data_IF_215548322122
#
_entry.id   IF_215548322122
#
_cell.length_a   1.000
_cell.length_b   1.000
_cell.length_c   1.000
_cell.angle_alpha   90.00
_cell.angle_beta   90.00
_cell.angle_gamma   90.00
#
_symmetry.space_group_name_H-M   'P 1'
#
loop_
_entity.id
_entity.type
_entity.pdbx_description
1 polymer ?
#
# COMPACT_ATOMS: atom_id res chain seq x y z
N UNK A 1 0.92 -20.58 9.38
CA UNK A 1 -0.61 -20.39 9.13
C UNK A 1 -1.09 -19.29 9.28
N UNK A 2 -1.44 -18.95 10.20
CA UNK A 2 -1.39 -17.52 11.07
C UNK A 2 -1.32 -16.04 10.13
N UNK A 3 -0.50 -15.64 10.38
CA UNK A 3 0.21 -14.50 9.58
C UNK A 3 0.43 -15.03 7.54
N UNK A 4 0.22 -16.01 7.36
CA UNK A 4 -0.02 -16.36 5.81
C UNK A 4 -1.45 -16.25 5.66
N UNK A 5 -2.65 -16.79 6.12
CA UNK A 5 -3.84 -16.32 6.26
C UNK A 5 -4.22 -14.87 6.50
N UNK A 6 -4.26 -14.23 7.53
CA UNK A 6 -4.03 -13.14 7.92
C UNK A 6 -3.70 -12.49 8.83
N UNK A 7 -3.10 -11.52 7.78
CA UNK A 7 -1.82 -10.38 8.38
C UNK A 7 -2.19 -9.40 9.65
N UNK A 8 -3.00 -9.70 10.71
CA UNK A 8 -2.89 -9.15 11.51
C UNK A 8 -1.89 -8.93 12.63
N UNK A 9 -1.79 -7.28 12.41
CA UNK A 9 -0.54 -6.87 12.86
C UNK A 9 -0.56 -6.99 14.57
N UNK A 10 -2.24 -6.68 14.80
CA UNK A 10 -2.82 -6.66 16.27
C UNK A 10 -4.28 -7.53 16.07
N UNK A 11 -4.52 -8.09 17.45
CA UNK A 11 -5.31 -8.29 18.36
C UNK A 11 -6.84 -7.72 17.86
N UNK A 12 -6.85 -6.21 18.02
CA UNK A 12 -7.66 -5.29 17.36
C UNK A 12 -8.34 -5.29 16.10
N UNK A 13 -7.02 -5.40 15.21
CA UNK A 13 -7.56 -5.45 13.90
C UNK A 13 -8.23 -6.90 13.30
N UNK A 14 -7.90 -7.63 14.25
CA UNK A 14 -8.85 -8.99 13.78
C UNK A 14 -9.78 -8.84 15.15
N UNK A 15 -10.66 -8.43 16.41
CA UNK A 15 -11.98 -7.99 16.46
C UNK A 15 -12.79 -7.34 15.53
N UNK A 16 -11.55 -6.26 15.18
CA UNK A 16 -12.77 -4.94 14.01
C UNK A 16 -12.74 -5.61 13.34
N UNK A 17 -12.22 -6.83 12.36
CA UNK A 17 -12.93 -7.82 11.21
C UNK A 17 -13.90 -8.71 11.65
N UNK A 18 -14.36 -9.07 12.70
CA UNK A 18 -15.42 -10.14 13.28
C UNK A 18 -16.67 -10.13 12.91
N UNK A 19 -17.12 -8.82 12.95
CA UNK A 19 -18.76 -8.29 12.18
C UNK A 19 -18.75 -8.83 10.82
N UNK A 20 -17.75 -8.74 9.67
CA UNK A 20 -17.46 -9.14 8.79
C UNK A 20 -17.46 -10.44 8.08
N UNK A 21 -17.59 -11.31 9.30
CA UNK A 21 -17.85 -12.97 9.21
C UNK A 21 -19.09 -13.24 9.09
N UNK A 22 -20.25 -12.53 8.66
CA UNK A 22 -21.57 -12.84 8.67
C UNK A 22 -21.73 -12.63 7.32
N UNK A 23 -20.55 -11.16 6.54
CA UNK A 23 -20.65 -11.53 5.08
C UNK A 23 -19.61 -12.08 4.33
N UNK A 24 -18.93 -12.94 5.25
CA UNK A 24 -17.70 -13.55 4.00
C UNK A 24 -18.32 -14.62 3.63
N UNK A 25 -17.34 -15.19 2.69
CA UNK A 25 -17.76 -16.48 1.50
C UNK A 25 -17.85 -17.35 2.22
N UNK A 26 -18.78 -18.39 2.61
CA UNK A 26 -18.96 -19.69 2.65
C UNK A 26 -17.71 -20.41 3.13
N UNK A 27 -16.81 -20.24 2.29
CA UNK A 27 -15.15 -20.99 2.46
C UNK A 27 -14.57 -20.32 3.61
N UNK A 28 -14.91 -19.43 4.03
CA UNK A 28 -14.05 -18.74 5.26
C UNK A 28 -15.35 -19.06 6.33
N UNK A 29 -16.50 -18.90 6.34
CA UNK A 29 -17.24 -19.35 7.46
C UNK A 29 -16.82 -20.45 7.56
N UNK A 30 -17.00 -21.69 7.05
CA UNK A 30 -16.61 -23.13 7.37
C UNK A 30 -15.63 -23.29 8.19
N UNK A 31 -14.15 -22.64 7.48
CA UNK A 31 -12.79 -22.77 8.02
C UNK A 31 -13.16 -22.33 9.84
N UNK A 32 -13.39 -21.07 10.08
CA UNK A 32 -13.25 -20.57 10.85
C UNK A 32 -14.39 -21.49 11.91
N UNK A 33 -15.44 -21.93 11.73
CA UNK A 33 -16.36 -22.61 12.18
C UNK A 33 -15.63 -24.09 12.57
N UNK A 34 -15.09 -25.01 11.77
CA UNK A 34 -13.89 -25.94 11.96
C UNK A 34 -12.79 -25.64 13.10
N UNK A 35 -12.05 -24.55 13.03
CA UNK A 35 -10.91 -24.09 13.75
C UNK A 35 -11.74 -24.09 15.30
N UNK A 36 -12.90 -23.12 15.40
CA UNK A 36 -13.47 -22.54 16.67
C UNK A 36 -13.76 -24.21 17.40
N UNK A 37 -14.73 -25.05 16.43
CA UNK A 37 -15.09 -26.47 16.97
C UNK A 37 -13.34 -27.19 17.30
N UNK A 38 -12.52 -26.85 16.77
CA UNK A 38 -11.61 -27.82 17.18
C UNK A 38 -11.01 -27.17 18.50
N UNK A 39 -10.86 -25.71 18.42
CA UNK A 39 -10.61 -24.85 20.06
C UNK A 39 -11.36 -25.23 21.41
N UNK A 40 -12.77 -25.35 20.76
CA UNK A 40 -13.24 -25.62 22.11
C UNK A 40 -13.09 -27.47 21.86
N UNK A 41 -13.77 -27.97 21.67
CA UNK A 41 -13.34 -29.93 21.73
C UNK A 41 -12.28 -30.15 21.92
N UNK A 42 -11.25 -29.53 21.63
CA UNK A 42 -10.05 -30.40 21.92
C UNK A 42 -9.44 -30.41 23.38
N UNK A 43 -9.67 -29.17 23.83
CA UNK A 43 -9.62 -29.38 25.47
C UNK A 43 -9.92 -30.86 26.35
N UNK A 44 -10.90 -30.52 25.86
CA UNK A 44 -12.14 -32.23 26.76
C UNK A 44 -11.39 -33.38 26.28
N UNK A 45 -11.36 -33.42 24.64
CA UNK A 45 -10.69 -34.69 24.17
C UNK A 45 -9.21 -35.04 25.09
N UNK A 46 -8.60 -33.78 25.25
CA UNK A 46 -7.40 -34.05 25.98
C UNK A 46 -7.56 -34.34 27.14
N UNK A 47 -8.15 -34.05 27.92
CA UNK A 47 -8.58 -34.01 29.23
C UNK A 47 -9.18 -35.70 29.62
N UNK A 48 -10.37 -35.85 28.36
CA UNK A 48 -10.56 -37.56 29.20
C UNK A 48 -9.74 -38.37 28.36
N UNK A 49 -8.88 -38.09 27.23
CA UNK A 49 -7.52 -39.17 26.98
C UNK A 49 -6.56 -39.22 27.72
N UNK A 50 -6.36 -38.08 28.69
CA UNK A 50 -4.79 -38.30 30.20
C UNK A 50 -5.63 -38.89 30.64
N UNK A 51 -5.69 -39.74 30.76
CA UNK A 51 -5.47 -41.13 31.83
C UNK A 51 -3.97 -40.89 32.56
N UNK A 52 -3.41 -41.56 33.82
CA UNK A 52 -2.54 -41.59 34.17
C UNK A 52 -1.52 -41.80 33.63
N UNK A 53 -1.87 -42.86 33.00
CA UNK A 53 -1.55 -43.74 31.59
C UNK A 53 -0.12 -42.48 30.68
N UNK A 54 -1.05 -41.58 30.17
CA UNK A 54 -0.20 -40.09 29.53
C UNK A 54 0.83 -39.58 30.42
N UNK A 55 0.34 -38.97 31.68
CA UNK A 55 1.61 -38.38 32.51
C UNK A 55 2.76 -38.91 32.26
N UNK A 56 3.61 -40.25 32.26
CA UNK A 56 4.48 -40.99 32.11
C UNK A 56 5.25 -41.27 30.74
N UNK A 57 4.10 -41.08 29.57
CA UNK A 57 4.69 -41.41 28.29
C UNK A 57 4.52 -40.22 27.19
N UNK A 58 4.03 -39.44 28.01
CA UNK A 58 3.78 -37.94 27.31
C UNK A 58 4.85 -37.03 26.84
N UNK A 59 5.37 -37.10 27.97
CA UNK A 59 6.54 -36.47 27.77
C UNK A 59 7.52 -36.93 26.98
N UNK A 60 7.59 -38.69 26.61
CA UNK A 60 8.03 -39.03 25.48
C UNK A 60 7.57 -38.39 23.73
N UNK A 61 6.12 -38.33 24.00
CA UNK A 61 5.55 -37.96 22.77
C UNK A 61 5.53 -36.21 22.72
N UNK A 62 5.50 -35.47 23.53
CA UNK A 62 6.30 -34.33 23.39
C UNK A 62 7.58 -34.04 22.82
N UNK A 63 8.56 -34.96 23.33
CA UNK A 63 10.06 -34.99 22.81
C UNK A 63 9.74 -35.59 21.38
N UNK A 64 9.33 -36.35 21.20
CA UNK A 64 8.85 -36.91 19.49
C UNK A 64 8.66 -36.05 18.70
N UNK A 65 7.30 -35.56 19.24
CA UNK A 65 6.76 -34.62 18.36
C UNK A 65 7.80 -33.14 18.51
N UNK A 66 8.53 -33.07 19.35
CA UNK A 66 9.45 -31.89 19.72
C UNK A 66 10.50 -31.96 18.02
N UNK A 67 11.17 -33.06 18.65
CA UNK A 67 12.36 -33.44 17.27
C UNK A 67 11.84 -33.54 16.25
N UNK A 68 10.75 -34.31 15.55
CA UNK A 68 10.15 -34.13 14.41
C UNK A 68 9.70 -32.54 13.91
N UNK A 69 9.61 -32.32 14.94
CA UNK A 69 9.13 -30.52 14.56
C UNK A 69 10.63 -29.65 14.57
N UNK A 70 11.68 -29.87 15.11
CA UNK A 70 12.23 -29.28 15.34
C UNK A 70 13.75 -29.58 13.58
N UNK A 71 13.15 -30.68 13.24
CA UNK A 71 13.72 -31.69 11.88
C UNK A 71 13.17 -31.23 10.83
N UNK A 72 11.96 -31.07 10.44
CA UNK A 72 10.94 -30.51 10.15
C UNK A 72 10.88 -29.24 9.96
N UNK A 73 11.35 -28.16 11.00
CA UNK A 73 11.77 -26.89 10.89
C UNK A 73 13.18 -26.63 10.32
N UNK A 74 14.16 -27.48 10.50
CA UNK A 74 15.30 -27.29 9.93
C UNK A 74 16.00 -27.92 8.86
N UNK A 75 14.89 -28.38 7.90
CA UNK A 75 15.07 -28.72 6.70
C UNK A 75 14.08 -27.97 5.57
N UNK A 76 12.59 -27.91 6.27
CA UNK A 76 11.71 -27.45 5.34
C UNK A 76 11.19 -25.91 5.52
N UNK A 77 11.81 -25.05 6.50
CA UNK A 77 11.47 -24.01 7.31
C UNK A 77 11.95 -22.67 5.82
N UNK A 78 12.16 -23.32 4.65
CA UNK A 78 13.13 -22.20 3.56
C UNK A 78 12.45 -22.50 2.41
N UNK A 79 11.74 -23.75 2.21
CA UNK A 79 10.81 -23.96 0.93
C UNK A 79 10.03 -23.14 0.57
N UNK A 80 10.21 -22.98 -0.68
CA UNK A 80 9.32 -21.61 -1.02
C UNK A 80 8.36 -22.32 -2.23
N UNK A 81 7.12 -22.17 -2.70
CA UNK A 81 6.07 -22.70 -3.45
C UNK A 81 6.53 -22.06 -4.74
N UNK A 82 6.61 -20.78 -4.33
CA UNK A 82 7.15 -19.74 -5.84
C UNK A 82 8.29 -18.46 -5.46
N UNK A 83 9.20 -18.55 -6.92
CA UNK A 83 10.68 -18.05 -6.45
C UNK A 83 9.97 -16.83 -7.20
N UNK A 84 9.72 -15.45 -6.51
CA UNK A 84 9.71 -14.30 -7.09
C UNK A 84 11.26 -13.33 -6.67
N UNK A 85 11.34 -12.65 -7.25
CA UNK A 85 12.53 -11.66 -7.39
C UNK A 85 11.81 -10.52 -6.91
N UNK A 86 12.13 -9.95 -5.35
CA UNK A 86 11.68 -8.64 -5.26
C UNK A 86 10.53 -8.86 -3.60
N UNK A 87 11.14 -8.57 -2.76
CA UNK A 87 9.87 -7.64 -1.65
C UNK A 87 9.53 -6.96 -2.23
N UNK A 88 8.24 -7.19 -1.85
CA UNK A 88 7.27 -6.44 -2.78
C UNK A 88 6.21 -5.61 -0.83
N UNK A 89 7.14 -4.49 -0.31
CA UNK A 89 5.89 -4.01 1.08
C UNK A 89 5.59 -5.09 2.11
N UNK A 90 6.63 -5.80 2.57
CA UNK A 90 6.33 -6.88 3.90
C UNK A 90 5.09 -7.86 3.43
N UNK A 91 4.84 -7.83 1.81
CA UNK A 91 4.08 -9.58 1.10
C UNK A 91 5.42 -10.14 0.80
N UNK A 92 5.99 -10.99 1.28
CA UNK A 92 7.05 -11.84 0.70
C UNK A 92 6.42 -13.49 1.04
N UNK A 93 4.89 -13.77 1.06
CA UNK A 93 4.99 -15.00 1.55
C UNK A 93 5.15 -16.10 0.55
N UNK A 94 6.22 -16.30 0.31
CA UNK A 94 6.32 -17.39 -1.12
C UNK A 94 6.56 -19.02 -0.53
N UNK A 95 6.56 -18.98 1.19
CA UNK A 95 6.96 -20.24 1.64
C UNK A 95 6.10 -21.35 2.08
N UNK A 96 6.37 -22.24 2.05
CA UNK A 96 5.35 -23.61 2.11
C UNK A 96 5.63 -23.64 3.90
N UNK A 97 6.95 -23.62 4.38
CA UNK A 97 6.75 -23.49 5.96
C UNK A 97 7.67 -22.41 6.52
N UNK A 98 7.37 -21.38 6.90
CA UNK A 98 7.91 -20.77 7.61
C UNK A 98 7.78 -19.96 9.24
N UNK A 99 8.66 -20.12 10.53
CA UNK A 99 8.98 -19.79 11.32
C UNK A 99 7.46 -18.51 11.06
N UNK A 100 6.35 -18.32 11.54
CA UNK A 100 5.66 -17.31 12.57
C UNK A 100 6.53 -16.12 12.67
N UNK A 101 7.26 -16.53 13.97
CA UNK A 101 7.70 -15.66 14.65
C UNK A 101 8.02 -15.25 13.60
N UNK A 102 9.35 -15.14 13.31
CA UNK A 102 10.25 -14.67 12.55
C UNK A 102 10.16 -13.63 11.27
N UNK A 103 8.65 -14.05 10.54
CA UNK A 103 7.94 -13.42 9.93
C UNK A 103 7.41 -12.09 10.55
N UNK A 104 6.79 -12.15 11.65
CA UNK A 104 6.35 -11.55 12.39
C UNK A 104 6.81 -10.05 13.08
N UNK A 105 8.42 -10.92 13.41
CA UNK A 105 9.42 -9.61 13.99
C UNK A 105 10.01 -9.09 12.17
N UNK A 106 10.35 -9.92 11.52
CA UNK A 106 10.56 -9.44 10.17
C UNK A 106 9.37 -8.14 9.68
N UNK A 107 8.26 -8.49 10.12
CA UNK A 107 7.18 -7.46 9.39
C UNK A 107 7.06 -6.36 10.32
N UNK A 108 7.27 -6.97 11.81
CA UNK A 108 6.62 -5.45 12.75
C UNK A 108 8.27 -4.81 13.03
N UNK A 109 9.56 -5.52 12.73
CA UNK A 109 10.68 -4.65 12.11
C UNK A 109 11.24 -3.52 11.23
N UNK A 110 10.09 -3.99 9.94
CA UNK A 110 10.26 -2.90 8.83
C UNK A 110 9.96 -1.85 9.24
N UNK A 111 10.56 -0.86 8.69
CA UNK A 111 10.66 0.67 8.70
C UNK A 111 9.27 0.98 8.56
N UNK A 112 8.45 0.59 7.44
CA UNK A 112 7.25 0.71 7.39
C UNK A 112 6.22 1.17 8.50
N UNK A 113 6.31 -0.57 9.51
CA UNK A 113 5.47 -0.54 10.26
C UNK A 113 6.17 -0.06 11.66
N UNK A 114 7.21 0.31 11.73
CA UNK A 114 7.71 0.74 12.94
C UNK A 114 7.34 2.90 12.75
N UNK A 115 7.29 3.30 11.69
CA UNK A 115 6.41 4.66 11.43
C UNK A 115 5.42 4.99 10.99
N UNK A 116 4.46 4.06 10.69
CA UNK A 116 3.04 3.34 10.36
C UNK A 116 2.37 3.54 11.94
N UNK A 117 1.48 4.93 12.28
CA UNK A 117 1.15 5.26 13.48
C UNK A 117 1.34 6.16 14.13
N UNK A 118 2.87 6.78 14.01
CA UNK A 118 3.45 7.75 14.51
C UNK A 118 2.85 9.21 13.71
N UNK A 119 2.83 10.01 14.96
CA UNK A 119 2.56 11.14 13.93
C UNK A 119 3.53 12.06 12.94
N UNK A 120 3.68 12.89 11.90
CA UNK A 120 4.53 12.64 11.43
C UNK A 120 4.99 14.21 11.13
N UNK A 121 6.43 14.63 11.33
CA UNK A 121 6.93 16.02 11.84
C UNK A 121 6.80 16.77 9.91
N UNK A 122 6.13 17.77 9.95
CA UNK A 122 6.32 18.08 8.63
C UNK A 122 6.87 19.37 8.01
N UNK A 123 7.95 19.50 7.33
CA UNK A 123 9.36 20.11 6.89
C UNK A 123 8.91 20.67 5.88
N UNK A 124 8.75 21.99 5.31
CA UNK A 124 9.19 23.04 4.93
C UNK A 124 9.85 22.83 3.90
N UNK A 125 9.77 22.84 2.50
CA UNK A 125 10.97 22.67 1.69
C UNK A 125 11.00 23.86 1.02
N UNK A 126 11.79 24.11 0.20
CA UNK A 126 12.45 25.33 -0.84
C UNK A 126 12.78 24.29 -1.97
N UNK A 127 12.11 23.84 -2.97
CA UNK A 127 13.32 23.11 -4.26
C UNK A 127 12.24 23.69 -5.13
N UNK A 128 13.08 23.18 -6.91
CA UNK A 128 11.98 23.13 -7.98
C UNK A 128 10.92 21.94 -7.30
N UNK A 129 10.00 22.11 -8.43
CA UNK A 129 8.85 21.08 -8.31
C UNK A 129 8.30 20.76 -9.59
N UNK A 130 7.51 19.74 -10.46
CA UNK A 130 7.15 20.00 -11.88
C UNK A 130 5.84 20.70 -11.82
N UNK A 131 4.90 20.80 -10.54
CA UNK A 131 3.55 21.71 -10.38
C UNK A 131 3.81 22.94 -10.23
N UNK A 132 4.87 23.38 -10.38
CA UNK A 132 5.25 24.96 -10.50
C UNK A 132 4.82 25.30 -11.96
N UNK A 133 5.31 24.87 -12.83
CA UNK A 133 5.47 24.90 -14.33
C UNK A 133 3.67 24.80 -14.68
N UNK A 134 2.62 24.39 -13.85
CA UNK A 134 1.45 25.16 -14.37
C UNK A 134 1.16 26.33 -14.87
N UNK A 135 1.02 26.21 -16.13
CA UNK A 135 0.81 27.45 -16.59
C UNK A 135 -1.01 28.26 -16.55
N UNK A 136 -1.50 29.16 -16.77
CA UNK A 136 -2.54 29.67 -16.94
C UNK A 136 -3.72 28.77 -17.86
N UNK A 137 -3.77 27.37 -18.12
CA UNK A 137 -5.24 26.55 -18.49
C UNK A 137 -6.17 26.60 -17.43
N UNK A 138 -7.31 26.25 -18.45
CA UNK A 138 -8.09 25.73 -17.28
C UNK A 138 -8.86 24.50 -16.93
N UNK A 139 -7.63 23.57 -17.81
CA UNK A 139 -7.37 21.83 -17.58
C UNK A 139 -5.74 21.99 -17.16
N UNK A 140 -5.59 20.62 -15.61
CA UNK A 140 -4.19 21.07 -15.33
C UNK A 140 -4.43 19.70 -15.38
N UNK A 141 -3.20 18.74 -15.78
CA UNK A 141 -3.51 17.18 -15.15
C UNK A 141 -1.55 16.83 -14.71
N UNK A 142 -1.61 16.37 -13.59
CA UNK A 142 -0.38 16.11 -13.25
C UNK A 142 -0.24 14.41 -13.19
N UNK A 143 0.74 14.15 -13.88
CA UNK A 143 1.35 12.32 -13.21
C UNK A 143 2.08 12.10 -12.56
N UNK A 144 2.16 11.50 -11.68
CA UNK A 144 3.44 10.92 -10.56
C UNK A 144 3.70 9.59 -11.20
N UNK A 145 4.50 9.67 -11.95
CA UNK A 145 5.39 7.95 -12.49
C UNK A 145 5.95 7.22 -11.47
N UNK A 146 5.45 6.55 -10.95
CA UNK A 146 6.08 5.73 -9.78
C UNK A 146 7.46 4.40 -9.73
N UNK A 147 8.30 5.16 -8.98
CA UNK A 147 9.38 4.80 -9.14
C UNK A 147 10.55 5.14 -10.47
N UNK A 148 10.13 6.27 -11.11
CA UNK A 148 10.76 6.83 -12.27
C UNK A 148 11.91 7.89 -12.06
N UNK A 149 13.20 7.29 -12.52
CA UNK A 149 14.38 8.23 -12.32
C UNK A 149 14.78 8.36 -13.74
N UNK A 150 16.24 9.33 -13.79
CA UNK A 150 16.30 10.16 -15.33
C UNK A 150 17.49 8.66 -15.45
N UNK A 151 17.51 8.56 -16.77
CA UNK A 151 18.32 7.25 -17.04
C UNK A 151 19.73 8.54 -17.07
N UNK A 152 20.81 7.16 -16.64
CA UNK A 152 22.53 7.59 -16.51
C UNK A 152 22.71 8.58 -17.92
N UNK A 153 22.25 7.61 -19.20
CA UNK A 153 22.38 8.43 -20.84
C UNK A 153 21.61 8.37 -21.33
N UNK A 154 22.17 9.90 -22.10
CA UNK A 154 20.82 10.62 -22.72
C UNK A 154 20.12 10.07 -23.89
N UNK A 155 20.84 9.29 -24.27
CA UNK A 155 20.28 8.30 -25.84
C UNK A 155 19.14 7.59 -24.85
N UNK A 156 19.17 6.65 -23.87
CA UNK A 156 18.67 5.67 -23.06
C UNK A 156 17.30 6.96 -22.62
N UNK A 157 17.91 7.84 -22.23
CA UNK A 157 16.30 8.94 -21.52
C UNK A 157 15.41 9.42 -23.00
N UNK A 158 16.16 9.88 -23.98
CA UNK A 158 15.58 9.88 -24.95
C UNK A 158 14.50 8.92 -26.03
N UNK A 159 15.36 7.59 -25.68
CA UNK A 159 14.68 6.38 -26.36
C UNK A 159 13.08 6.36 -25.76
N UNK A 160 13.27 6.05 -24.05
CA UNK A 160 12.34 6.25 -23.26
C UNK A 160 10.86 7.05 -23.29
N UNK A 161 11.28 8.31 -23.57
CA UNK A 161 10.81 9.81 -24.04
C UNK A 161 10.24 9.58 -24.96
N UNK A 162 10.40 8.76 -26.08
CA UNK A 162 10.41 8.80 -27.61
C UNK A 162 9.10 9.15 -27.97
N UNK A 163 8.08 8.44 -27.26
CA UNK A 163 6.22 8.57 -27.02
C UNK A 163 5.97 10.07 -27.38
N UNK A 164 6.55 10.68 -26.13
CA UNK A 164 6.39 11.95 -26.00
C UNK A 164 7.22 12.71 -27.14
N UNK A 165 8.32 12.71 -27.14
CA UNK A 165 8.99 13.29 -28.42
C UNK A 165 8.88 13.79 -29.60
N UNK A 166 7.82 12.50 -29.94
CA UNK A 166 7.14 12.23 -31.20
C UNK A 166 5.92 12.59 -31.85
N UNK A 167 5.39 13.44 -30.59
CA UNK A 167 3.99 14.53 -30.89
C UNK A 167 4.44 15.80 -30.64
N UNK A 168 5.95 16.31 -30.75
CA UNK A 168 5.83 18.06 -31.06
C UNK A 168 4.80 18.49 -31.96
N UNK A 169 4.31 18.01 -32.56
CA UNK A 169 2.99 18.74 -33.60
C UNK A 169 2.07 18.86 -32.68
N UNK A 170 1.48 18.21 -32.06
CA UNK A 170 0.39 18.55 -30.81
C UNK A 170 1.00 19.30 -29.74
N UNK A 171 1.87 19.41 -29.34
CA UNK A 171 2.45 20.15 -28.12
C UNK A 171 3.24 21.60 -28.59
N UNK A 172 2.39 22.22 -27.53
CA UNK A 172 3.34 24.20 -28.04
C UNK A 172 4.91 23.66 -27.53
N UNK A 173 4.85 23.16 -26.33
CA UNK A 173 6.58 22.63 -26.04
C UNK A 173 6.57 21.83 -25.25
N UNK A 174 8.14 20.95 -25.23
CA UNK A 174 8.08 20.13 -24.35
C UNK A 174 9.56 20.65 -23.67
N UNK A 175 9.03 20.35 -22.03
CA UNK A 175 10.27 20.73 -21.31
C UNK A 175 11.20 19.33 -20.46
N UNK A 176 11.80 19.38 -20.22
CA UNK A 176 12.26 17.90 -19.88
C UNK A 176 13.42 18.59 -18.89
N UNK A 177 13.67 17.65 -17.10
CA UNK A 177 14.92 18.06 -16.42
C UNK A 177 14.51 16.72 -15.49
N UNK A 178 15.48 17.34 -14.46
CA UNK A 178 15.40 16.51 -12.71
C UNK A 178 15.62 17.04 -12.15
N UNK A 179 15.82 16.79 -10.46
CA UNK A 179 16.21 17.10 -9.29
C UNK A 179 16.24 15.76 -8.70
N UNK A 180 17.48 16.47 -7.55
CA UNK A 180 17.43 15.20 -6.63
C UNK A 180 15.92 14.86 -5.83
N UNK A 181 15.96 13.46 -5.45
CA UNK A 181 15.15 12.99 -4.26
C UNK A 181 15.09 12.03 -3.78
N UNK A 182 14.09 11.63 -2.29
CA UNK A 182 14.66 10.55 -1.73
C UNK A 182 13.50 10.44 -0.72
N UNK A 183 12.93 9.43 -0.44
CA UNK A 183 11.81 8.72 -0.20
C UNK A 183 10.91 8.08 -0.81
N UNK A 184 9.74 7.81 -0.27
CA UNK A 184 8.60 7.06 -0.24
C UNK A 184 7.56 7.81 -1.38
N UNK A 185 7.03 7.19 -2.15
CA UNK A 185 5.75 7.84 -3.26
C UNK A 185 4.86 8.98 -2.46
N UNK A 186 4.70 8.77 -1.15
CA UNK A 186 4.04 9.78 -0.59
C UNK A 186 4.73 10.87 -0.49
N UNK A 187 6.06 10.83 -0.25
CA UNK A 187 6.69 12.07 0.36
C UNK A 187 7.30 12.75 -0.81
N UNK A 188 7.37 12.04 -1.61
CA UNK A 188 7.16 12.74 -3.39
C UNK A 188 5.51 13.42 -3.72
N UNK A 189 4.77 12.87 -3.27
CA UNK A 189 3.17 13.63 -3.47
C UNK A 189 3.10 15.02 -3.04
N UNK A 190 3.65 14.44 -1.56
CA UNK A 190 3.64 16.10 -0.46
C UNK A 190 4.87 17.18 -1.08
N UNK A 191 5.84 16.61 -1.50
CA UNK A 191 6.47 17.39 -2.07
C UNK A 191 5.95 18.50 -3.27
N UNK A 192 5.70 17.29 -4.14
CA UNK A 192 5.06 17.76 -5.71
C UNK A 192 3.99 18.38 -5.38
N UNK A 193 3.06 18.69 -4.58
CA UNK A 193 2.13 18.93 -4.25
C UNK A 193 1.75 20.45 -2.90
N UNK A 194 2.43 20.35 -2.15
CA UNK A 194 2.97 21.16 -0.86
C UNK A 194 4.09 21.72 -0.35
N UNK A 195 4.48 21.31 -1.12
CA UNK A 195 6.51 21.29 -0.79
C UNK A 195 6.75 20.97 0.54
N UNK A 196 6.34 20.07 1.07
CA UNK A 196 6.59 19.48 2.11
C UNK A 196 7.13 18.43 2.14
N UNK A 197 8.32 18.33 3.48
CA UNK A 197 8.82 17.32 3.52
C UNK A 197 8.20 16.36 4.81
N UNK A 198 8.66 15.00 5.21
CA UNK A 198 7.79 14.76 6.36
C UNK A 198 9.23 13.79 6.87
N UNK A 199 9.29 13.55 8.60
CA UNK A 199 9.85 12.75 9.18
C UNK A 199 9.13 12.49 10.23
N UNK A 200 9.60 10.60 10.47
CA UNK A 200 9.54 10.08 11.84
C UNK A 200 7.82 9.76 11.65
N UNK A 201 7.23 9.54 11.14
CA UNK A 201 5.74 8.96 10.75
C UNK A 201 5.29 9.44 9.48
N UNK A 202 3.75 8.47 9.77
CA UNK A 202 2.78 8.40 8.18
C UNK A 202 1.63 8.53 9.06
N UNK A 203 0.92 8.92 10.14
CA UNK A 203 0.02 9.27 10.73
C UNK A 203 -0.36 10.34 10.09
N UNK A 204 -0.89 10.57 9.33
CA UNK A 204 -1.26 12.16 8.53
C UNK A 204 -2.96 12.71 9.13
N UNK A 205 -3.88 11.29 9.17
CA UNK A 205 -4.94 11.36 9.76
C UNK A 205 -4.67 12.31 11.47
N UNK A 206 -3.91 12.15 11.73
CA UNK A 206 -3.37 12.76 13.40
C UNK A 206 -2.63 14.62 13.10
N UNK A 207 -2.58 14.89 11.79
CA UNK A 207 -1.50 16.19 11.67
C UNK A 207 -3.02 17.06 11.70
N UNK A 208 -2.67 18.10 11.49
CA UNK A 208 -3.32 19.71 11.75
C UNK A 208 -3.56 20.07 9.96
N UNK A 209 -5.10 20.14 9.54
CA UNK A 209 -5.21 20.49 8.36
C UNK A 209 -4.36 21.78 8.09
N UNK A 210 -4.38 22.85 8.80
CA UNK A 210 -3.81 23.72 8.16
C UNK A 210 -2.75 23.67 7.66
N UNK A 211 -1.44 22.35 8.09
CA UNK A 211 -0.43 22.40 7.52
C UNK A 211 -0.22 22.29 5.84
N UNK A 212 -1.45 21.79 5.19
CA UNK A 212 -1.88 21.52 4.13
C UNK A 212 -2.75 22.42 3.44
N UNK A 213 -2.78 24.01 4.08
CA UNK A 213 -3.38 24.74 3.46
C UNK A 213 -2.75 25.72 1.57
N UNK A 214 -1.66 24.92 2.22
CA UNK A 214 -1.35 25.85 0.90
C UNK A 214 -0.46 24.76 -0.18
N UNK A 215 -0.95 23.39 0.39
CA UNK A 215 -1.01 22.79 -1.23
C UNK A 215 -1.48 23.20 -2.05
N UNK A 216 -1.47 22.49 -3.35
CA UNK A 216 -1.88 23.45 -4.67
C UNK A 216 -2.94 22.46 -4.87
N UNK A 217 -3.81 21.54 -4.38
CA UNK A 217 -4.90 21.12 -4.59
C UNK A 217 -5.97 22.22 -3.93
N UNK A 218 -5.42 22.48 -2.76
CA UNK A 218 -6.31 23.69 -1.94
C UNK A 218 -6.08 25.05 -2.62
N UNK A 219 -5.09 25.42 -3.21
CA UNK A 219 -4.90 26.41 -3.67
C UNK A 219 -5.88 26.64 -5.34
N UNK A 220 -5.46 25.60 -5.84
CA UNK A 220 -6.33 25.73 -7.02
C UNK A 220 -8.38 25.20 -6.84
N UNK A 221 -8.22 24.52 -5.80
CA UNK A 221 -9.98 24.72 -5.05
C UNK A 221 -10.48 26.12 -4.76
N UNK A 222 -9.51 27.34 -4.34
CA UNK A 222 -9.99 28.41 -3.88
C UNK A 222 -9.60 29.32 -5.82
N UNK A 223 -8.76 29.27 -6.49
CA UNK A 223 -9.11 29.60 -7.67
C UNK A 223 -10.69 28.81 -8.77
N UNK A 224 -10.93 27.70 -8.07
CA UNK A 224 -12.51 27.86 -8.57
C UNK A 224 -12.39 25.86 -9.61
N UNK A 225 -11.11 25.47 -9.11
CA UNK A 225 -10.81 23.94 -9.92
C UNK A 225 -11.82 22.89 -9.47
N UNK A 226 -12.73 22.17 -9.90
CA UNK A 226 -12.59 20.75 -9.47
C UNK A 226 -11.65 19.86 -9.25
N UNK A 227 -11.32 20.03 -8.18
CA UNK A 227 -9.61 18.92 -7.82
C UNK A 227 -9.97 17.29 -7.87
N UNK A 228 -9.64 16.87 -8.63
CA UNK A 228 -9.43 15.49 -8.65
C UNK A 228 -8.36 14.93 -8.09
N UNK A 229 -8.34 13.82 -6.89
CA UNK A 229 -6.71 12.67 -6.71
C UNK A 229 -7.21 11.89 -7.50
N UNK A 230 -5.86 11.04 -7.94
CA UNK A 230 -6.19 9.61 -8.47
C UNK A 230 -4.90 8.70 -7.96
N UNK A 231 -5.30 7.63 -7.34
CA UNK A 231 -4.22 6.82 -7.18
C UNK A 231 -5.08 5.10 -7.50
N UNK A 232 -3.64 4.53 -8.58
CA UNK A 232 -4.63 3.18 -8.96
C UNK A 232 -4.32 2.01 -7.73
N UNK A 233 -3.73 2.68 -6.37
CA UNK A 233 -4.13 1.81 -4.78
C UNK A 233 -5.19 1.70 -4.05
N UNK A 234 -4.93 1.47 -3.17
CA UNK A 234 -5.93 1.52 -2.19
C UNK A 234 -5.78 2.78 -1.37
N UNK A 235 -6.82 3.10 -1.18
CA UNK A 235 -6.59 4.47 -0.13
C UNK A 235 -6.08 4.18 1.40
N UNK A 236 -5.95 3.41 2.30
CA UNK A 236 -5.16 3.36 3.12
C UNK A 236 -3.84 3.14 3.10
N UNK A 237 -3.51 2.87 1.93
CA UNK A 237 -1.95 3.21 1.65
C UNK A 237 -1.31 4.83 1.87
N UNK A 238 -0.41 4.69 3.35
CA UNK A 238 0.10 6.33 3.57
C UNK A 238 -1.52 6.71 4.26
N UNK A 239 -2.25 6.52 4.18
CA UNK A 239 -3.66 7.13 5.08
C UNK A 239 -3.88 8.12 3.29
N UNK A 240 -4.14 7.74 2.38
CA UNK A 240 -4.91 8.71 1.54
C UNK A 240 -6.07 8.93 1.66
N UNK A 241 -6.76 8.44 2.04
CA UNK A 241 -8.30 8.70 2.44
C UNK A 241 -8.41 9.71 3.20
N UNK A 242 -7.37 9.73 4.44
CA UNK A 242 -7.31 10.92 4.85
C UNK A 242 -6.42 12.07 4.39
N UNK A 243 -5.37 12.05 4.01
CA UNK A 243 -4.27 12.69 3.39
C UNK A 243 -5.20 13.62 2.44
N UNK A 244 -5.87 13.12 1.19
CA UNK A 244 -6.66 13.41 0.01
C UNK A 244 -7.37 14.44 -0.07
N UNK A 245 -8.37 14.97 0.95
CA UNK A 245 -9.18 15.27 1.37
C UNK A 245 -8.88 17.28 2.14
N UNK A 246 -7.15 16.73 2.76
CA UNK A 246 -6.70 17.44 3.68
C UNK A 246 -6.12 18.47 2.87
N UNK A 247 -5.08 17.87 1.86
CA UNK A 247 -4.49 18.40 1.01
C UNK A 247 -4.82 19.20 -0.22
N UNK A 248 -6.28 19.02 -0.30
CA UNK A 248 -7.64 20.00 -1.53
C UNK A 248 -8.38 18.84 -2.30
N UNK A 249 -8.31 17.73 -2.77
CA UNK A 249 -8.94 16.88 -3.44
C UNK A 249 -10.31 17.40 -2.97
N UNK A 250 -11.60 17.66 -4.14
CA UNK A 250 -12.65 18.01 -3.89
C UNK A 250 -13.34 16.60 -4.09
N UNK A 251 -12.20 15.35 -5.16
CA UNK A 251 -13.04 13.94 -5.69
C UNK A 251 -11.91 13.01 -5.33
N UNK A 252 -11.80 12.14 -4.91
CA UNK A 252 -10.94 10.81 -5.25
C UNK A 252 -11.40 9.05 -5.63
N UNK A 253 -10.32 8.89 -6.23
CA UNK A 253 -10.27 7.76 -6.99
C UNK A 253 -9.48 6.65 -6.47
N UNK A 254 -9.67 5.52 -6.26
CA UNK A 254 -9.04 4.51 -5.88
C UNK A 254 -9.05 3.37 -6.04
N UNK A 255 -8.56 1.87 -5.99
CA UNK A 255 -8.61 0.58 -6.29
C UNK A 255 -9.31 0.46 -5.54
N UNK A 256 -10.30 0.92 -4.49
CA UNK A 256 -11.51 -0.42 -3.81
C UNK A 256 -13.18 0.08 -4.63
N UNK A 257 -12.82 1.83 -5.23
CA UNK A 257 -14.09 1.82 -5.73
C UNK A 257 -14.29 1.27 -7.36
N UNK A 258 -13.13 0.71 -7.60
CA UNK A 258 -13.27 0.06 -9.24
C UNK A 258 -13.06 -1.27 -9.17
N UNK A 259 -13.83 -1.96 -8.69
CA UNK A 259 -13.84 -3.36 -8.14
C UNK A 259 -13.83 -4.56 -9.59
N UNK A 260 -13.85 -3.74 -10.57
CA UNK A 260 -14.61 -4.13 -12.19
C UNK A 260 -13.11 -4.20 -12.98
N UNK A 261 -11.85 -3.77 -12.53
CA UNK A 261 -10.57 -3.12 -13.33
C UNK A 261 -9.88 -3.96 -13.01
N UNK A 262 -9.02 -4.24 -14.23
CA UNK A 262 -7.62 -5.50 -14.11
C UNK A 262 -6.63 -4.92 -13.01
N UNK A 263 -6.44 -5.82 -12.59
CA UNK A 263 -5.42 -6.07 -11.23
C UNK A 263 -3.96 -6.14 -11.93
N UNK A 264 -3.16 -5.30 -11.73
CA UNK A 264 -1.69 -5.81 -11.95
C UNK A 264 -1.16 -6.16 -10.67
N UNK A 265 0.42 -6.66 -10.78
CA UNK A 265 0.79 -7.69 -9.86
C UNK A 265 1.16 -6.50 -8.99
N UNK A 266 1.49 -5.77 -8.68
CA UNK A 266 2.05 -4.44 -7.75
C UNK A 266 0.80 -4.02 -6.71
N UNK A 267 0.74 -4.48 -5.50
CA UNK A 267 -0.02 -4.08 -4.30
C UNK A 267 -1.53 -4.72 -5.01
N UNK A 268 -1.43 -5.63 -6.20
CA UNK A 268 -3.31 -5.91 -6.21
C UNK A 268 -3.78 -4.15 -6.54
N UNK A 269 -3.02 -3.15 -7.16
CA UNK A 269 -3.62 -2.23 -7.54
C UNK A 269 -4.28 -2.52 -9.05
N UNK A 270 -4.67 -1.49 -9.68
CA UNK A 270 -5.24 -1.17 -10.74
C UNK A 270 -4.22 -0.88 -11.92
N UNK A 271 -4.38 -1.71 -12.99
CA UNK A 271 -3.18 -1.27 -13.78
C UNK A 271 -2.98 -0.13 -14.96
N UNK A 272 -1.98 0.86 -14.56
CA UNK A 272 -2.24 2.13 -15.36
C UNK A 272 -2.77 1.93 -16.86
N UNK A 273 -2.73 1.43 -17.13
CA UNK A 273 -3.42 1.51 -18.75
C UNK A 273 -5.06 1.01 -18.20
N UNK A 274 -5.23 0.67 -17.30
CA UNK A 274 -6.88 0.67 -17.12
C UNK A 274 -7.84 1.81 -16.58
N UNK A 275 -6.90 2.96 -16.10
CA UNK A 275 -6.94 4.10 -15.36
C UNK A 275 -7.45 5.12 -16.50
N UNK A 276 -6.69 5.42 -18.29
CA UNK A 276 -6.64 6.26 -18.93
C UNK A 276 -8.21 6.30 -19.01
N UNK A 277 -9.40 5.74 -19.57
CA UNK A 277 -10.42 6.07 -19.61
C UNK A 277 -11.10 7.00 -18.49
N UNK A 278 -10.64 6.81 -16.69
CA UNK A 278 -11.51 7.25 -15.94
C UNK A 278 -10.42 8.67 -16.22
N UNK A 279 -8.88 9.29 -16.40
CA UNK A 279 -8.59 10.12 -16.30
C UNK A 279 -8.93 11.75 -17.20
N UNK A 280 -9.60 10.72 -18.75
CA UNK A 280 -9.89 11.05 -19.85
C UNK A 280 -11.66 11.82 -19.14
N UNK A 281 -12.49 10.91 -18.63
CA UNK A 281 -13.65 11.29 -18.05
C UNK A 281 -13.71 12.60 -17.07
N UNK A 282 -12.53 11.98 -15.98
CA UNK A 282 -11.99 13.22 -15.46
C UNK A 282 -12.21 15.04 -15.82
N UNK A 283 -11.74 15.33 -17.33
CA UNK A 283 -11.56 16.28 -17.80
C UNK A 283 -12.42 16.80 -18.58
N UNK A 284 -13.71 17.23 -17.91
CA UNK A 284 -14.38 17.55 -19.03
C UNK A 284 -14.16 19.11 -19.47
N UNK A 285 -14.86 19.24 -20.97
CA UNK A 285 -14.65 20.28 -21.49
C UNK A 285 -15.51 21.93 -20.85
N UNK A 286 -16.34 21.79 -20.14
CA UNK A 286 -16.82 23.08 -19.63
C UNK A 286 -16.35 23.19 -18.13
N UNK A 287 -15.86 22.41 -17.39
CA UNK A 287 -15.28 22.65 -16.04
C UNK A 287 -14.00 22.82 -15.66
N UNK A 288 -13.43 23.91 -14.70
CA UNK A 288 -12.13 23.97 -14.40
C UNK A 288 -11.10 22.89 -13.63
N UNK A 289 -10.75 22.09 -14.30
CA UNK A 289 -10.79 20.66 -13.66
C UNK A 289 -8.72 20.40 -13.18
N UNK A 290 -8.50 20.10 -12.36
CA UNK A 290 -7.12 19.21 -11.83
C UNK A 290 -7.15 18.15 -11.54
N UNK A 291 -6.57 17.29 -12.19
CA UNK A 291 -6.59 16.13 -12.11
C UNK A 291 -4.78 15.76 -11.68
N UNK A 292 -4.59 15.02 -10.94
CA UNK A 292 -3.62 14.61 -10.07
C UNK A 292 -3.47 12.97 -9.92
N UNK A 293 -2.63 12.40 -10.52
CA UNK A 293 -2.76 11.04 -10.21
C UNK A 293 -1.43 10.29 -11.10
#
# INVERSE_FOLDING_TARGET
MTMQLFPFLDIFAAISLAPFLVNAPLRYMVLVGIVATYLTVMPFIMRRLAKPFMIKTGWLYVLFVSLVGFFAYSHFNEIKYVDRHGERFAQSDYFVIHSQYKRYRWVADSEFVKHFGKVPTMIPIDIDNASSYFGNSDKKLLIVAESWGVARHDSTQKDILAGIYNQTDRLEFIKDGYFDFAGATVEGELRELCLLDVEGGYAFNKVANKEFDNCLPNQLKRMGYHTIGMHGGFSQIYERDFLYPKMGFAETVFAEHHGDKKRCEAFNGICDNELFDIVAESLPPMIKTSFIG
#
